data_IF_241583723764
#
_entry.id   IF_241583723764
#
_cell.length_a   1.000
_cell.length_b   1.000
_cell.length_c   1.000
_cell.angle_alpha   90.00
_cell.angle_beta   90.00
_cell.angle_gamma   90.00
#
_symmetry.space_group_name_H-M   'P 1'
#
loop_
_entity.id
_entity.type
_entity.pdbx_description
1 polymer ?
#
# COMPACT_ATOMS: atom_id res chain seq x y z
N UNK A 1 -4.45 -8.57 -9.70
CA UNK A 1 -2.97 -8.40 -9.01
C UNK A 1 -2.33 -7.05 -9.73
N UNK A 2 -2.83 -5.96 -8.57
CA UNK A 2 -2.53 -4.58 -8.49
C UNK A 2 -0.68 -4.24 -8.17
N UNK A 3 -0.43 -3.31 -8.38
CA UNK A 3 0.76 -2.89 -7.50
C UNK A 3 1.05 -1.60 -7.21
N UNK A 4 1.06 -1.65 -5.61
CA UNK A 4 1.26 -0.15 -5.29
C UNK A 4 2.70 0.17 -5.01
N UNK A 5 3.44 1.00 -5.51
CA UNK A 5 4.37 1.44 -5.13
C UNK A 5 4.06 2.90 -4.35
N UNK A 6 4.86 2.92 -3.69
CA UNK A 6 4.46 4.24 -2.11
C UNK A 6 5.91 4.78 -1.77
N UNK A 7 6.48 5.49 -2.44
CA UNK A 7 7.81 6.40 -2.12
C UNK A 7 7.26 7.60 -1.03
N UNK A 8 8.55 7.81 -0.26
CA UNK A 8 8.59 9.38 0.25
C UNK A 8 9.32 10.16 -0.35
N UNK A 9 8.23 11.59 -0.36
CA UNK A 9 8.80 12.71 -1.21
C UNK A 9 8.52 13.75 -0.19
N UNK A 10 9.49 14.30 0.65
CA UNK A 10 9.47 15.40 1.67
C UNK A 10 8.75 14.93 2.63
N UNK A 11 7.48 15.90 2.99
CA UNK A 11 6.80 15.22 3.33
C UNK A 11 5.37 14.00 3.37
N UNK A 12 5.39 13.98 2.14
CA UNK A 12 4.22 13.15 1.40
C UNK A 12 4.86 11.96 0.75
N UNK A 13 3.65 11.24 0.92
CA UNK A 13 3.86 9.73 0.21
C UNK A 13 3.51 9.63 -1.04
N UNK A 14 4.08 9.44 -2.33
CA UNK A 14 3.74 9.42 -3.22
C UNK A 14 3.18 7.69 -3.79
N UNK A 15 1.92 7.30 -4.22
CA UNK A 15 1.35 6.43 -4.82
C UNK A 15 1.12 6.01 -6.24
N UNK A 16 2.04 5.45 -6.49
CA UNK A 16 2.09 4.52 -7.83
C UNK A 16 1.27 3.67 -8.06
N UNK A 17 0.13 3.73 -8.64
CA UNK A 17 -0.80 1.97 -9.26
C UNK A 17 -0.40 1.81 -10.23
N UNK A 18 -0.06 0.31 -10.27
CA UNK A 18 -0.18 -0.04 -12.19
C UNK A 18 -1.25 -1.72 -11.67
N UNK A 19 -2.19 -1.69 -12.50
CA UNK A 19 -2.97 -2.53 -13.11
C UNK A 19 -2.76 -2.78 -14.77
N UNK A 20 -3.29 -4.20 -14.77
CA UNK A 20 -3.94 -3.94 -16.46
C UNK A 20 -4.14 -3.38 -17.10
N UNK A 21 -5.21 -2.42 -16.54
CA UNK A 21 -6.28 -1.88 -17.02
C UNK A 21 -5.93 -0.41 -16.96
N UNK A 22 -5.39 -0.18 -15.83
CA UNK A 22 -4.66 1.48 -15.13
C UNK A 22 -3.44 1.64 -14.88
N UNK A 23 -2.91 2.86 -14.95
CA UNK A 23 -1.81 3.49 -14.46
C UNK A 23 -1.99 4.86 -13.60
N UNK A 24 -1.98 5.19 -12.65
CA UNK A 24 -1.76 6.23 -12.29
C UNK A 24 -0.70 6.64 -11.01
N UNK A 25 -0.96 8.10 -10.43
CA UNK A 25 0.05 8.61 -9.34
C UNK A 25 -1.19 9.80 -8.51
N UNK A 26 -0.50 9.17 -7.25
CA UNK A 26 -1.38 10.18 -6.35
C UNK A 26 -0.31 10.76 -5.32
N UNK A 27 -0.66 11.83 -4.63
CA UNK A 27 0.32 12.34 -3.52
C UNK A 27 -0.48 12.48 -2.22
N UNK A 28 -0.29 11.67 -1.53
CA UNK A 28 -1.35 11.08 0.18
C UNK A 28 -0.20 11.58 1.05
N UNK A 29 -0.92 12.19 2.09
CA UNK A 29 -0.20 12.12 3.05
C UNK A 29 -0.31 11.20 4.09
N UNK A 30 0.06 11.18 5.34
CA UNK A 30 0.51 9.59 6.17
C UNK A 30 -1.16 9.17 6.31
N UNK A 31 -1.97 10.08 6.89
CA UNK A 31 -3.24 9.29 7.22
C UNK A 31 -3.97 8.81 5.72
N UNK A 32 -4.37 10.05 4.97
CA UNK A 32 -5.02 9.25 3.58
C UNK A 32 -4.26 8.34 2.96
N UNK A 33 -2.85 7.97 2.58
CA UNK A 33 -2.58 6.82 2.55
C UNK A 33 -3.09 5.68 3.41
N UNK A 34 -3.53 5.76 4.32
CA UNK A 34 -4.22 4.39 5.19
C UNK A 34 -5.64 4.31 4.65
N UNK A 35 -5.85 5.51 4.31
CA UNK A 35 -7.54 5.84 4.36
C UNK A 35 -7.77 5.29 2.70
N UNK A 36 -6.90 5.29 2.08
CA UNK A 36 -7.02 5.11 0.64
C UNK A 36 -6.42 3.51 0.57
N UNK A 37 -5.61 2.40 1.28
CA UNK A 37 -5.20 1.39 1.75
C UNK A 37 -6.78 1.30 1.77
N UNK A 38 -7.33 1.64 3.02
CA UNK A 38 -8.70 0.74 3.48
C UNK A 38 -9.72 0.50 2.78
N UNK A 39 -9.62 2.18 1.67
CA UNK A 39 -11.34 1.87 1.05
C UNK A 39 -10.72 0.59 -0.34
N UNK A 40 -9.48 0.74 -0.67
CA UNK A 40 -8.83 -0.22 -1.60
C UNK A 40 -9.36 -1.50 -0.96
N UNK A 41 -9.41 -1.88 0.14
CA UNK A 41 -9.45 -3.56 0.79
C UNK A 41 -10.70 -3.81 0.88
N UNK A 42 -11.59 -2.50 0.70
CA UNK A 42 -12.94 -3.02 0.84
C UNK A 42 -13.60 -3.34 -0.48
N UNK A 43 -12.72 -3.02 -1.49
CA UNK A 43 -12.89 -3.53 -3.43
C UNK A 43 -11.85 -4.38 -3.57
N UNK A 44 -11.09 -4.76 -3.44
CA UNK A 44 -10.45 -6.11 -3.43
C UNK A 44 -9.96 -6.79 -2.37
N UNK A 45 -9.30 -7.84 -2.58
CA UNK A 45 -8.54 -8.79 -1.49
C UNK A 45 -6.97 -8.65 -1.66
N UNK A 46 -6.36 -7.76 -0.76
CA UNK A 46 -5.31 -7.47 -0.16
C UNK A 46 -3.84 -8.43 -0.58
N UNK A 47 -4.67 -9.80 -0.39
CA UNK A 47 -3.59 -10.91 -1.14
C UNK A 47 -3.10 -10.68 -2.57
N UNK A 48 -4.00 -9.96 -3.27
CA UNK A 48 -4.21 -9.44 -4.77
C UNK A 48 -3.31 -8.36 -4.70
N UNK A 49 -3.07 -7.67 -4.06
CA UNK A 49 -2.33 -6.52 -4.08
C UNK A 49 -0.54 -6.72 -3.10
N UNK A 50 0.25 -6.34 -4.32
CA UNK A 50 1.78 -6.15 -3.83
C UNK A 50 2.36 -5.06 -3.82
N UNK A 51 2.32 -4.79 -2.32
CA UNK A 51 2.92 -3.21 -1.77
C UNK A 51 4.61 -3.38 -2.43
N UNK A 52 4.79 -2.48 -2.64
CA UNK A 52 6.39 -2.03 -3.05
C UNK A 52 6.40 -0.31 -2.36
N UNK A 53 7.15 -0.88 -0.98
CA UNK A 53 7.39 0.38 0.00
C UNK A 53 8.70 0.73 0.33
N UNK A 54 9.12 2.24 1.00
CA UNK A 54 9.85 2.26 1.42
C UNK A 54 10.11 1.95 3.30
N UNK A 55 11.33 1.70 3.35
CA UNK A 55 11.70 1.00 5.09
C UNK A 55 11.24 1.20 6.06
N UNK A 56 10.83 2.94 5.93
CA UNK A 56 10.03 3.35 7.21
C UNK A 56 8.83 3.15 7.47
N UNK A 57 8.00 2.80 6.09
CA UNK A 57 6.72 2.17 6.24
C UNK A 57 6.39 0.72 6.72
N UNK A 58 7.33 -0.31 6.61
CA UNK A 58 7.01 -1.68 6.55
C UNK A 58 6.36 -1.68 8.39
N UNK A 59 6.88 -1.18 8.95
CA UNK A 59 6.01 -1.73 10.22
C UNK A 59 4.36 -0.89 10.33
N UNK A 60 4.33 0.42 10.52
CA UNK A 60 3.44 0.94 9.99
C UNK A 60 2.14 0.14 9.32
N UNK A 61 2.53 -0.30 7.92
CA UNK A 61 1.84 -1.37 7.02
C UNK A 61 1.29 -2.43 7.54
N UNK A 62 2.37 -2.90 8.09
CA UNK A 62 2.37 -4.28 8.39
C UNK A 62 1.08 -4.51 9.55
N UNK A 63 1.40 -3.15 10.41
CA UNK A 63 0.29 -2.99 11.87
C UNK A 63 -1.49 -2.99 11.77
N UNK A 64 -0.60 -2.07 10.32
CA UNK A 64 -2.64 -1.46 9.95
C UNK A 64 -3.11 -2.44 9.03
N UNK A 65 -2.54 -3.64 8.34
CA UNK A 65 -2.75 -4.57 7.60
C UNK A 65 -3.07 -5.57 8.82
N UNK A 66 -2.45 -6.16 9.82
CA UNK A 66 -2.99 -7.01 10.64
C UNK A 66 -4.20 -6.82 11.21
N UNK A 67 -4.35 -5.00 11.61
CA UNK A 67 -5.59 -4.89 12.41
C UNK A 67 -6.76 -4.84 11.37
N UNK A 68 -6.86 -4.38 10.03
CA UNK A 68 -8.24 -4.25 9.44
C UNK A 68 -8.38 -5.51 8.61
N UNK A 69 -7.39 -6.53 8.14
CA UNK A 69 -7.56 -7.32 7.73
C UNK A 69 -6.73 -8.28 8.03
N UNK A 70 -7.34 -9.38 9.22
CA UNK A 70 -6.87 -10.11 9.94
C UNK A 70 -6.52 -11.43 9.49
N UNK A 71 -7.54 -11.91 8.34
CA UNK A 71 -7.33 -13.27 7.97
C UNK A 71 -6.43 -12.85 6.27
N UNK A 72 -5.72 -11.52 6.35
CA UNK A 72 -4.89 -11.94 4.95
C UNK A 72 -3.34 -12.24 5.45
N UNK A 73 -2.75 -12.97 4.21
CA UNK A 73 -1.18 -13.27 4.54
C UNK A 73 -0.58 -12.17 3.91
N UNK A 74 0.09 -11.05 3.82
CA UNK A 74 0.50 -9.79 3.20
C UNK A 74 1.94 -10.16 2.80
N UNK A 75 2.58 -10.86 4.19
CA UNK A 75 4.34 -10.70 4.16
C UNK A 75 4.71 -10.99 2.99
N UNK A 76 4.35 -11.78 2.42
CA UNK A 76 4.81 -12.66 0.97
C UNK A 76 4.65 -10.98 -0.20
N UNK A 77 3.70 -10.50 -0.35
CA UNK A 77 3.01 -9.20 -1.20
C UNK A 77 4.02 -7.94 -0.51
N UNK A 78 4.73 -8.00 0.41
CA UNK A 78 5.18 -6.54 0.45
C UNK A 78 7.05 -6.51 0.02
N UNK A 79 7.36 -5.75 -0.43
CA UNK A 79 8.86 -5.14 -1.31
C UNK A 79 8.86 -4.37 -0.30
N UNK A 80 10.25 -4.26 0.27
CA UNK A 80 11.11 -3.09 0.75
C UNK A 80 12.00 -2.81 -0.49
N UNK A 81 11.77 -1.29 -0.80
CA UNK A 81 12.46 -0.37 -1.34
C UNK A 81 13.59 0.41 -0.75
N UNK A 82 14.74 0.08 -1.42
CA UNK A 82 16.07 0.92 -0.79
C UNK A 82 15.69 2.51 -0.72
#
# INVERSE_FOLDING_TARGET
>A
MLTLTINKENKDYVVEYLSKKEKGVLWLSKDSLFESIYKLGRNIHLNDVHFRITKDLRLPLLSFLSIEYPGELYEHKITIMD
#
